data_IF_696173469608
#
_entry.id   IF_696173469608
#
_cell.length_a   1.000
_cell.length_b   1.000
_cell.length_c   1.000
_cell.angle_alpha   90.00
_cell.angle_beta   90.00
_cell.angle_gamma   90.00
#
_symmetry.space_group_name_H-M   'P 1'
#
loop_
_entity.id
_entity.type
_entity.pdbx_description
1 polymer ?
#
# COMPACT_ATOMS: atom_id res chain seq x y z
N UNK A 1 -17.97 -12.30 -30.30
CA UNK A 1 -17.65 -12.77 -28.42
C UNK A 1 -16.54 -14.10 -27.73
N UNK A 2 -15.41 -13.84 -28.34
CA UNK A 2 -14.70 -14.95 -27.81
C UNK A 2 -14.42 -15.68 -26.47
N UNK A 3 -14.14 -17.10 -26.80
CA UNK A 3 -13.89 -17.94 -25.36
C UNK A 3 -12.83 -17.10 -24.57
N UNK A 4 -12.05 -16.56 -25.04
CA UNK A 4 -11.08 -15.78 -24.23
C UNK A 4 -11.69 -14.65 -23.53
N UNK A 5 -12.40 -13.78 -23.93
CA UNK A 5 -13.66 -12.95 -23.48
C UNK A 5 -14.43 -13.09 -22.76
N UNK A 6 -15.21 -14.54 -22.36
CA UNK A 6 -15.87 -14.91 -21.34
C UNK A 6 -14.77 -15.09 -20.21
N UNK A 7 -13.62 -16.26 -20.79
CA UNK A 7 -12.97 -16.34 -19.69
C UNK A 7 -12.39 -15.27 -18.69
N UNK A 8 -11.91 -13.99 -19.60
CA UNK A 8 -11.21 -13.27 -18.84
C UNK A 8 -12.78 -12.41 -17.90
N UNK A 9 -13.32 -12.20 -18.34
CA UNK A 9 -15.23 -11.73 -17.64
C UNK A 9 -15.56 -12.50 -16.62
N UNK A 10 -15.01 -14.27 -16.21
CA UNK A 10 -15.37 -15.06 -15.26
C UNK A 10 -14.23 -14.66 -14.10
N UNK A 11 -13.15 -14.81 -14.65
CA UNK A 11 -12.01 -14.32 -13.62
C UNK A 11 -11.78 -12.81 -12.91
N UNK A 12 -12.34 -11.98 -13.96
CA UNK A 12 -12.77 -10.84 -13.02
C UNK A 12 -13.94 -10.54 -12.36
N UNK A 13 -14.75 -11.32 -12.59
CA UNK A 13 -15.81 -11.58 -11.00
C UNK A 13 -15.35 -11.86 -10.36
N UNK A 14 -14.72 -13.50 -9.97
CA UNK A 14 -13.87 -14.03 -9.17
C UNK A 14 -13.35 -13.54 -8.23
N UNK A 15 -12.43 -12.61 -9.34
CA UNK A 15 -11.36 -11.39 -8.43
C UNK A 15 -12.15 -10.11 -7.34
N UNK A 16 -13.64 -10.09 -7.98
CA UNK A 16 -14.16 -9.23 -6.97
C UNK A 16 -15.17 -9.75 -6.13
N UNK A 17 -15.60 -10.97 -6.02
CA UNK A 17 -15.77 -12.03 -5.51
C UNK A 17 -14.94 -12.14 -4.19
N UNK A 18 -13.49 -12.45 -4.25
CA UNK A 18 -12.48 -12.05 -3.45
C UNK A 18 -12.34 -11.79 -2.68
N UNK A 19 -12.55 -10.09 -3.43
CA UNK A 19 -12.41 -8.86 -2.84
C UNK A 19 -13.21 -8.50 -1.63
N UNK A 20 -14.50 -9.18 -1.99
CA UNK A 20 -15.66 -8.57 -1.39
C UNK A 20 -15.84 -9.75 -0.04
N UNK A 21 -15.14 -10.72 -0.04
CA UNK A 21 -15.02 -11.88 0.79
C UNK A 21 -13.56 -11.60 1.55
N UNK A 22 -12.85 -10.67 1.77
CA UNK A 22 -11.83 -10.59 2.11
C UNK A 22 -10.43 -11.49 2.28
N UNK A 23 -11.21 -12.53 0.98
CA UNK A 23 -9.61 -13.56 0.69
C UNK A 23 -8.54 -12.80 0.29
N UNK A 24 -7.35 -13.80 0.82
CA UNK A 24 -6.22 -13.14 0.09
C UNK A 24 -5.74 -13.18 -0.90
N UNK A 25 -5.41 -11.52 -1.37
CA UNK A 25 -4.83 -11.44 -2.89
C UNK A 25 -3.15 -10.81 -3.23
N UNK A 26 -2.94 -11.55 -3.87
CA UNK A 26 -1.78 -10.68 -4.68
C UNK A 26 -1.49 -9.83 -5.45
N UNK A 27 -1.35 -8.67 -4.75
CA UNK A 27 -1.56 -7.41 -5.44
C UNK A 27 -0.23 -6.34 -5.52
N UNK A 28 -0.02 -5.69 -6.46
CA UNK A 28 0.91 -4.84 -6.20
C UNK A 28 1.09 -3.75 -5.35
N UNK A 29 2.23 -3.50 -4.79
CA UNK A 29 2.43 -2.54 -3.63
C UNK A 29 3.24 -1.22 -3.74
N UNK A 30 3.01 -0.23 -4.12
CA UNK A 30 4.08 0.65 -4.12
C UNK A 30 3.88 1.75 -3.21
N UNK A 31 5.83 2.21 -2.78
CA UNK A 31 6.00 2.61 -1.59
C UNK A 31 6.50 3.78 -2.00
N UNK A 32 6.02 4.67 -1.71
CA UNK A 32 6.43 6.22 -2.36
C UNK A 32 7.41 6.92 -1.13
N UNK A 33 7.92 7.02 -1.34
CA UNK A 33 9.44 8.12 -0.53
C UNK A 33 9.20 9.24 -0.50
N UNK A 34 8.60 10.71 0.21
CA UNK A 34 8.44 12.12 -0.36
C UNK A 34 9.41 12.57 0.54
N UNK A 35 10.91 13.19 -0.16
CA UNK A 35 11.61 14.07 0.69
C UNK A 35 11.36 14.96 0.88
N UNK A 36 11.02 15.88 1.64
CA UNK A 36 11.10 17.33 1.72
C UNK A 36 12.74 18.04 2.11
N UNK A 37 13.03 18.80 0.81
CA UNK A 37 14.33 19.58 1.25
C UNK A 37 13.50 21.14 1.83
N UNK A 38 13.71 21.12 2.73
CA UNK A 38 13.46 22.81 3.33
C UNK A 38 14.44 24.04 3.29
N UNK A 39 15.44 23.71 2.73
CA UNK A 39 16.65 24.44 2.07
C UNK A 39 16.38 24.96 0.34
N UNK A 40 15.72 24.16 -0.23
CA UNK A 40 15.70 24.12 -1.74
C UNK A 40 14.02 24.35 -2.03
N UNK A 41 13.32 24.22 -0.65
CA UNK A 41 11.85 24.50 -0.79
C UNK A 41 11.07 23.90 -2.13
N UNK A 42 11.84 22.31 -2.31
CA UNK A 42 11.45 21.05 -3.47
C UNK A 42 11.20 19.73 -2.18
N UNK A 43 10.40 19.77 -2.81
CA UNK A 43 10.16 17.95 -3.04
C UNK A 43 10.52 16.92 -3.66
N UNK A 44 10.99 15.92 -3.30
CA UNK A 44 11.66 14.92 -4.35
C UNK A 44 10.91 13.35 -3.68
N UNK A 45 10.39 12.92 -5.24
CA UNK A 45 9.91 12.02 -4.93
C UNK A 45 10.11 10.92 -5.38
N UNK A 46 10.71 9.92 -4.53
CA UNK A 46 11.22 8.13 -4.88
C UNK A 46 9.91 7.10 -4.95
N UNK A 47 10.01 6.47 -6.22
CA UNK A 47 8.91 5.29 -6.14
C UNK A 47 9.52 3.82 -6.21
N UNK A 48 9.06 2.87 -5.14
CA UNK A 48 9.47 1.55 -5.16
C UNK A 48 8.14 0.55 -5.24
N UNK A 49 8.14 -0.21 -5.80
CA UNK A 49 7.73 -0.91 -6.71
C UNK A 49 7.96 -2.09 -5.65
N UNK A 50 7.09 -3.06 -4.80
CA UNK A 50 7.31 -4.41 -3.93
C UNK A 50 7.77 -5.39 -5.26
N UNK A 51 8.34 -6.19 -4.86
CA UNK A 51 8.79 -7.70 -5.16
C UNK A 51 9.10 -8.48 -4.62
N UNK A 52 8.92 -9.94 -3.98
CA UNK A 52 7.52 -10.06 -4.98
C UNK A 52 5.97 -9.59 -4.91
N UNK A 53 5.02 -9.57 -5.48
CA UNK A 53 3.91 -9.00 -4.97
C UNK A 53 3.47 -9.78 -3.66
N UNK A 54 2.75 -9.01 -2.93
CA UNK A 54 2.69 -8.91 -1.47
C UNK A 54 1.08 -9.18 -1.20
N UNK A 55 0.61 -9.78 -0.18
CA UNK A 55 -0.29 -10.36 0.09
C UNK A 55 -1.33 -9.27 0.95
N UNK A 56 -2.48 -9.34 0.23
CA UNK A 56 -3.37 -7.58 0.75
C UNK A 56 -4.51 -8.68 0.95
N UNK A 57 -4.92 -8.15 2.09
CA UNK A 57 -6.27 -8.78 3.16
C UNK A 57 -6.83 -7.61 4.13
N UNK A 58 -8.13 -7.88 4.23
CA UNK A 58 -9.11 -7.27 5.15
C UNK A 58 -7.63 -7.39 6.83
N UNK A 59 -7.71 -6.25 7.67
CA UNK A 59 -7.11 -6.59 8.64
C UNK A 59 -7.67 -7.54 9.34
N UNK A 60 -7.01 -7.94 10.32
CA UNK A 60 -7.01 -9.47 10.87
C UNK A 60 -7.75 -8.97 12.15
N UNK A 61 -9.43 -9.91 12.91
CA UNK A 61 -10.10 -9.38 13.83
C UNK A 61 -9.34 -9.32 15.04
N UNK A 62 -8.46 -9.96 15.23
CA UNK A 62 -7.44 -9.48 16.13
C UNK A 62 -6.68 -8.45 16.57
N UNK A 63 -6.58 -7.91 15.21
CA UNK A 63 -6.19 -6.51 15.37
C UNK A 63 -6.87 -5.19 15.71
N UNK A 64 -8.44 -5.38 15.00
CA UNK A 64 -9.24 -4.76 15.36
C UNK A 64 -9.46 -3.92 16.63
N UNK A 65 -9.51 -2.44 16.81
CA UNK A 65 -9.46 -1.92 18.22
C UNK A 65 -8.26 -1.66 18.63
N UNK A 66 -7.04 -2.74 18.06
CA UNK A 66 -5.68 -2.24 18.67
C UNK A 66 -5.51 -0.84 18.64
N UNK A 67 -5.27 0.02 19.76
CA UNK A 67 -4.59 0.97 19.67
C UNK A 67 -2.87 1.34 19.58
N UNK A 68 -2.99 2.22 18.50
CA UNK A 68 -1.68 1.72 17.91
C UNK A 68 -1.42 3.62 18.50
N UNK A 69 0.17 3.72 18.68
CA UNK A 69 0.78 4.93 18.58
C UNK A 69 1.98 5.63 17.81
N UNK A 70 1.68 6.48 16.66
CA UNK A 70 2.66 7.17 15.98
C UNK A 70 3.15 8.07 16.46
N UNK A 71 4.17 8.65 16.12
CA UNK A 71 4.65 9.58 16.17
C UNK A 71 4.01 11.05 15.99
N UNK A 72 3.81 11.64 16.82
CA UNK A 72 2.80 13.19 16.52
C UNK A 72 1.33 12.69 16.72
N UNK A 73 0.55 11.88 16.81
CA UNK A 73 -1.10 11.39 16.88
C UNK A 73 -0.92 10.56 18.10
N UNK A 74 -2.67 11.72 18.77
CA UNK A 74 -2.59 10.37 20.13
C UNK A 74 -4.13 9.66 19.78
N UNK A 75 -3.38 8.48 19.44
CA UNK A 75 -4.44 7.34 19.72
C UNK A 75 -5.40 7.40 18.58
N UNK A 76 -4.09 6.07 17.86
CA UNK A 76 -5.18 5.96 16.22
C UNK A 76 -5.71 4.60 16.76
N UNK A 77 -6.86 4.16 16.66
CA UNK A 77 -7.16 2.84 16.78
C UNK A 77 -7.58 1.91 15.14
N UNK A 78 -7.09 0.53 14.82
CA UNK A 78 -7.21 -0.10 13.63
C UNK A 78 -8.79 -0.54 13.54
N UNK A 79 -9.36 0.06 12.30
CA UNK A 79 -10.23 -0.14 12.18
C UNK A 79 -10.91 -1.50 11.40
N UNK A 80 -11.70 -2.21 10.96
CA UNK A 80 -12.17 -3.36 9.99
C UNK A 80 -12.03 -2.82 8.88
N UNK A 81 -11.69 -1.96 8.43
CA UNK A 81 -11.69 -1.19 7.07
C UNK A 81 -10.34 -1.06 6.63
N UNK A 82 -9.64 -1.15 7.49
CA UNK A 82 -7.93 -0.82 6.83
C UNK A 82 -7.57 -2.00 6.40
N UNK A 83 -6.55 -1.90 5.95
CA UNK A 83 -5.93 -3.04 5.10
C UNK A 83 -4.84 -3.70 5.61
N UNK A 84 -4.62 -4.87 5.65
CA UNK A 84 -3.41 -5.63 6.09
C UNK A 84 -2.07 -5.88 4.93
N UNK A 85 -1.33 -5.91 4.82
CA UNK A 85 -0.23 -6.29 3.99
C UNK A 85 0.77 -6.99 4.02
N UNK A 86 1.15 -7.99 3.98
CA UNK A 86 2.09 -9.10 4.27
C UNK A 86 3.21 -9.10 2.69
N UNK A 87 4.56 -9.07 3.77
CA UNK A 87 5.52 -8.58 2.83
C UNK A 87 6.54 -9.74 3.46
N UNK A 88 7.18 -10.38 2.67
CA UNK A 88 8.61 -11.12 3.06
C UNK A 88 9.45 -10.33 3.15
N UNK A 89 10.63 -10.73 4.44
CA UNK A 89 11.47 -9.77 5.28
C UNK A 89 12.45 -9.98 4.44
N UNK A 90 12.80 -9.60 3.01
CA UNK A 90 13.71 -9.16 2.40
C UNK A 90 14.10 -7.19 2.63
N UNK A 91 13.37 -6.55 2.84
CA UNK A 91 13.22 -5.34 2.97
C UNK A 91 13.91 -4.81 4.55
N UNK A 92 14.46 -4.42 4.93
CA UNK A 92 14.66 -3.64 6.23
C UNK A 92 13.87 -2.81 6.60
N UNK A 93 13.73 -2.66 7.74
CA UNK A 93 12.15 -2.39 8.61
C UNK A 93 12.45 -0.96 8.28
N UNK A 94 13.97 -0.27 8.06
CA UNK A 94 13.96 1.59 8.09
C UNK A 94 13.08 1.90 6.83
N UNK A 95 13.15 0.72 5.84
CA UNK A 95 12.30 0.73 4.42
C UNK A 95 10.88 1.57 4.39
N UNK A 96 10.47 0.94 5.89
CA UNK A 96 8.81 1.58 5.83
C UNK A 96 8.38 2.27 6.63
N UNK A 97 9.64 2.46 8.01
CA UNK A 97 9.46 3.16 8.73
C UNK A 97 10.83 4.14 8.81
N UNK A 98 10.37 5.43 7.98
CA UNK A 98 11.67 6.46 7.80
C UNK A 98 11.90 7.33 8.70
N UNK A 99 12.84 7.40 9.93
CA UNK A 99 12.66 8.82 10.37
C UNK A 99 13.17 10.04 9.86
N UNK A 100 12.81 11.19 10.56
CA UNK A 100 13.14 12.48 10.29
C UNK A 100 11.85 13.13 8.96
N UNK A 101 12.44 14.12 7.73
CA UNK A 101 11.78 14.92 7.10
C UNK A 101 11.51 14.07 6.07
N UNK A 102 11.35 12.73 5.80
CA UNK A 102 10.57 12.11 4.92
C UNK A 102 9.48 11.20 5.36
N UNK A 103 8.44 11.95 4.45
CA UNK A 103 6.83 11.49 4.38
C UNK A 103 6.94 9.91 3.42
N UNK A 104 6.73 8.46 3.89
CA UNK A 104 6.63 7.75 3.22
C UNK A 104 4.70 7.33 3.10
N UNK A 105 4.49 6.84 1.72
CA UNK A 105 2.90 7.13 1.60
C UNK A 105 3.16 5.64 1.00
N UNK A 106 1.78 4.60 0.75
CA UNK A 106 1.69 3.55 0.10
C UNK A 106 0.79 3.37 -1.02
N UNK A 107 0.95 2.91 -2.25
CA UNK A 107 -0.53 2.52 -3.26
C UNK A 107 -0.40 1.21 -3.25
N UNK A 108 -1.53 1.04 -2.89
CA UNK A 108 -2.17 -0.39 -3.12
C UNK A 108 -2.65 -0.80 -4.98
N UNK A 109 -2.39 -1.59 -5.29
CA UNK A 109 -2.66 -1.49 -7.19
C UNK A 109 -2.69 -0.46 -7.88
N UNK A 110 -1.06 0.22 -7.59
CA UNK A 110 -0.75 1.46 -9.19
C UNK A 110 -1.24 1.01 -10.82
N UNK A 111 -2.08 1.69 -10.87
CA UNK A 111 -1.80 1.74 -12.63
C UNK A 111 -0.34 1.07 -13.25
N UNK A 112 -0.25 -0.11 -13.79
CA UNK A 112 0.76 0.09 -14.60
C UNK A 112 1.11 -0.01 -15.79
N UNK A 113 1.69 0.21 -16.25
CA UNK A 113 2.44 0.02 -18.08
C UNK A 113 2.51 -0.96 -18.27
N UNK A 114 2.45 -1.43 -20.03
CA UNK A 114 2.71 -2.75 -20.01
C UNK A 114 4.08 -3.38 -19.98
N UNK A 115 4.82 -2.52 -19.37
CA UNK A 115 6.33 -2.95 -19.29
C UNK A 115 6.23 -3.32 -17.91
N UNK A 116 5.52 -3.17 -16.50
CA UNK A 116 5.64 -2.90 -15.94
C UNK A 116 5.75 -2.45 -14.53
N UNK A 117 5.97 -1.23 -15.27
CA UNK A 117 6.27 -0.26 -14.85
C UNK A 117 5.12 0.97 -14.17
N UNK A 118 5.00 1.54 -13.11
CA UNK A 118 3.94 2.74 -12.24
C UNK A 118 3.72 3.49 -13.99
N UNK A 119 2.25 3.46 -14.47
CA UNK A 119 1.74 4.31 -15.19
C UNK A 119 1.64 5.69 -14.48
N UNK A 120 1.97 6.71 -14.26
CA UNK A 120 1.96 8.42 -14.01
C UNK A 120 1.15 9.03 -14.85
N UNK A 121 -0.11 9.98 -14.39
CA UNK A 121 -0.74 10.70 -15.19
C UNK A 121 0.10 11.99 -15.70
N UNK A 122 0.43 12.02 -15.13
CA UNK A 122 1.89 13.26 -15.19
C UNK A 122 3.66 12.71 -14.74
N UNK A 123 4.17 12.36 -15.60
CA UNK A 123 5.69 11.88 -15.03
C UNK A 123 6.33 13.26 -14.57
N UNK A 124 6.45 14.34 -14.47
CA UNK A 124 6.96 15.37 -14.08
C UNK A 124 6.72 15.30 -12.46
N UNK A 125 5.47 15.86 -12.20
CA UNK A 125 4.98 15.15 -10.79
C UNK A 125 4.84 14.14 -10.20
N UNK A 126 4.89 13.16 -10.81
CA UNK A 126 4.73 11.40 -10.62
C UNK A 126 3.41 11.58 -9.90
N UNK A 127 2.56 12.13 -10.63
CA UNK A 127 0.68 12.20 -10.47
C UNK A 127 0.43 10.59 -10.50
N UNK A 128 -0.38 9.83 -9.72
CA UNK A 128 -0.45 8.62 -9.93
C UNK A 128 -2.34 8.82 -9.59
N UNK A 129 -2.55 8.55 -10.54
CA UNK A 129 -4.89 8.25 -10.38
C UNK A 129 -5.13 7.20 -9.60
N UNK A 130 -4.48 6.77 -8.16
CA UNK A 130 -4.65 6.16 -7.70
C UNK A 130 -5.33 6.52 -6.04
N UNK A 131 -5.51 5.75 -5.18
CA UNK A 131 -5.91 5.81 -3.59
C UNK A 131 -4.07 5.67 -2.84
N UNK A 132 -4.21 6.56 -2.30
CA UNK A 132 -3.03 7.05 -1.44
C UNK A 132 -3.60 6.36 -0.28
N UNK A 133 -2.10 5.35 0.37
CA UNK A 133 -2.39 4.58 2.06
C UNK A 133 -1.39 5.15 3.28
N UNK A 134 -1.44 5.46 4.24
CA UNK A 134 -0.78 5.68 5.22
C UNK A 134 -0.58 4.21 5.91
N UNK A 135 0.56 4.31 6.72
CA UNK A 135 1.12 3.43 7.38
C UNK A 135 0.87 3.07 8.64
N UNK A 136 -0.29 2.85 9.58
CA UNK A 136 -0.44 2.90 11.24
C UNK A 136 0.25 2.16 12.13
N UNK A 137 0.34 0.77 11.49
CA UNK A 137 0.86 0.00 12.74
C UNK A 137 1.67 -1.29 11.48
N UNK A 138 2.98 -1.28 12.12
CA UNK A 138 3.78 -2.46 11.56
C UNK A 138 4.01 -3.17 12.46
N UNK A 139 3.90 -4.77 12.33
CA UNK A 139 4.27 -5.70 13.32
C UNK A 139 5.28 -6.31 12.95
N UNK A 140 6.76 -6.19 13.83
CA UNK A 140 7.67 -6.77 13.60
C UNK A 140 7.68 -7.81 14.58
N UNK A 141 6.67 -8.78 14.58
CA UNK A 141 7.22 -10.23 15.86
C UNK A 141 7.03 -11.33 14.82
N UNK A 142 6.59 -11.28 13.60
CA UNK A 142 7.00 -12.44 12.76
C UNK A 142 8.45 -12.06 12.24
N UNK A 143 9.21 -13.41 12.64
CA UNK A 143 10.33 -13.70 11.83
C UNK A 143 10.21 -13.94 10.39
N UNK A 144 9.67 -13.76 9.84
CA UNK A 144 9.37 -14.01 8.09
C UNK A 144 9.28 -12.85 6.94
N UNK A 145 8.11 -12.26 8.11
CA UNK A 145 7.11 -11.48 6.81
C UNK A 145 6.84 -9.72 7.83
N UNK A 146 7.01 -8.89 7.15
CA UNK A 146 6.57 -7.40 7.53
C UNK A 146 4.69 -7.49 7.13
N UNK A 147 3.97 -7.90 8.66
CA UNK A 147 2.73 -7.10 8.41
C UNK A 147 2.43 -5.81 8.92
N UNK A 148 2.06 -5.00 7.49
CA UNK A 148 1.73 -3.49 7.66
C UNK A 148 0.19 -3.31 7.51
N UNK A 149 0.01 -2.48 8.45
CA UNK A 149 -1.49 -2.05 8.73
C UNK A 149 -2.16 -0.47 7.54
N UNK A 150 -2.61 -0.29 6.90
CA UNK A 150 -2.21 0.34 6.01
C UNK A 150 -3.99 1.31 6.19
N UNK A 151 -4.22 2.41 5.97
CA UNK A 151 -5.34 3.34 5.88
C UNK A 151 -5.38 4.02 5.00
N UNK A 152 -6.39 4.06 4.10
CA UNK A 152 -6.59 4.93 2.78
C UNK A 152 -6.75 6.33 3.49
N UNK A 153 -6.11 7.43 2.98
CA UNK A 153 -6.26 8.60 3.26
C UNK A 153 -7.80 9.05 2.27
N UNK A 154 -8.82 9.54 3.23
CA UNK A 154 -9.88 9.74 3.09
C UNK A 154 -10.02 11.12 1.65
N UNK A 155 -9.30 11.76 1.33
CA UNK A 155 -9.13 12.81 0.57
C UNK A 155 -8.50 12.81 -0.71
N UNK A 156 -9.09 13.10 -2.20
CA UNK A 156 -8.39 13.71 -3.33
C UNK A 156 -8.59 15.33 -2.89
N UNK A 157 -7.43 15.72 -1.91
CA UNK A 157 -7.71 17.44 -1.89
C UNK A 157 -6.20 17.69 -3.05
#
# INVERSE_FOLDING_TARGET
>A
MSLYEKLAGVEAKLAGLEEKLGLPQRKNLLVRQIFSNHTSRTSTIADYLITPKPYITNVAPRLVNLQVGTEGSDQLFITASDTQVEIPRIFPKSFFVVPGTLKTVYVIDPPLNPNGTVAYTNPTTKTIGAYFHNLIYLADNDPTRWILVLRQEADRR
#
